data_IF_226987735664
#
_entry.id   IF_226987735664
#
_cell.length_a   1.000
_cell.length_b   1.000
_cell.length_c   1.000
_cell.angle_alpha   90.00
_cell.angle_beta   90.00
_cell.angle_gamma   90.00
#
_symmetry.space_group_name_H-M   'P 1'
#
loop_
_entity.id
_entity.type
_entity.pdbx_description
1 polymer ?
#
# COMPACT_ATOMS: atom_id res chain seq x y z
N UNK A 1 -4.80 -16.58 -19.37
CA UNK A 1 -5.86 -15.63 -19.27
C UNK A 1 -6.01 -14.96 -17.79
N UNK A 2 -6.58 -13.88 -17.47
CA UNK A 2 -6.13 -13.03 -16.17
C UNK A 2 -6.73 -14.35 -14.86
N UNK A 3 -8.22 -15.16 -15.05
CA UNK A 3 -8.09 -15.52 -14.09
C UNK A 3 -7.21 -16.41 -13.18
N UNK A 4 -6.36 -16.81 -14.39
CA UNK A 4 -5.25 -18.14 -14.07
C UNK A 4 -4.36 -17.37 -13.41
N UNK A 5 -3.91 -15.79 -13.14
CA UNK A 5 -2.92 -15.02 -12.34
C UNK A 5 -3.36 -14.62 -11.25
N UNK A 6 -5.31 -14.18 -11.21
CA UNK A 6 -6.02 -13.77 -10.01
C UNK A 6 -7.15 -14.64 -9.84
N UNK A 7 -6.94 -15.69 -9.43
CA UNK A 7 -7.90 -16.74 -8.91
C UNK A 7 -8.96 -15.93 -8.20
N UNK A 8 -9.16 -14.95 -7.53
CA UNK A 8 -10.21 -14.36 -6.79
C UNK A 8 -11.71 -14.03 -8.08
N UNK A 9 -11.33 -14.01 -9.36
CA UNK A 9 -11.58 -14.00 -10.60
C UNK A 9 -12.92 -14.48 -11.00
N UNK A 10 -11.84 -15.93 -11.06
CA UNK A 10 -13.17 -16.84 -10.89
C UNK A 10 -14.28 -17.23 -10.35
N UNK A 11 -14.65 -16.61 -9.16
CA UNK A 11 -15.90 -16.72 -8.80
C UNK A 11 -16.65 -15.31 -8.43
N UNK A 12 -16.37 -14.72 -9.82
CA UNK A 12 -17.23 -13.67 -10.17
C UNK A 12 -18.56 -14.69 -11.45
N UNK A 13 -19.60 -14.36 -11.08
CA UNK A 13 -21.03 -14.57 -11.78
C UNK A 13 -20.90 -14.06 -12.98
N UNK A 14 -20.15 -12.70 -13.14
CA UNK A 14 -19.79 -12.44 -14.72
C UNK A 14 -18.18 -12.51 -15.23
N UNK A 15 -17.96 -12.75 -16.46
CA UNK A 15 -16.56 -12.77 -17.00
C UNK A 15 -16.26 -11.39 -16.87
N UNK A 16 -15.18 -11.20 -16.76
CA UNK A 16 -14.43 -10.11 -17.07
C UNK A 16 -14.46 -9.14 -18.40
N UNK A 17 -15.12 -8.18 -18.59
CA UNK A 17 -15.50 -7.50 -19.88
C UNK A 17 -14.16 -6.24 -20.00
N UNK A 18 -13.20 -6.60 -21.12
CA UNK A 18 -12.31 -5.69 -21.35
C UNK A 18 -12.95 -4.81 -22.51
N UNK A 19 -12.72 -3.51 -22.95
CA UNK A 19 -13.55 -3.03 -23.78
C UNK A 19 -12.49 -2.19 -24.58
N UNK A 20 -11.07 -2.12 -23.91
CA UNK A 20 -9.96 -1.94 -25.08
C UNK A 20 -8.52 -2.42 -24.47
N UNK A 21 -7.53 -2.66 -25.20
CA UNK A 21 -6.32 -2.84 -24.51
C UNK A 21 -5.01 -3.01 -25.98
N UNK A 22 -4.10 -2.38 -24.85
CA UNK A 22 -2.97 -1.86 -26.16
C UNK A 22 -1.81 -2.09 -25.19
N UNK A 23 -0.61 -1.63 -25.82
CA UNK A 23 0.65 -1.92 -25.54
C UNK A 23 0.86 -0.73 -25.74
N UNK A 24 1.62 0.21 -24.80
CA UNK A 24 2.95 1.26 -24.68
C UNK A 24 4.19 0.95 -25.05
N UNK A 25 4.57 1.67 -26.16
CA UNK A 25 5.85 1.32 -26.42
C UNK A 25 6.93 1.84 -25.88
N UNK A 26 7.70 1.95 -25.34
CA UNK A 26 9.13 2.40 -24.45
C UNK A 26 10.17 2.24 -24.97
N UNK A 27 10.79 3.67 -25.55
CA UNK A 27 12.60 3.29 -25.62
C UNK A 27 13.49 2.64 -25.42
N UNK A 28 13.44 2.23 -24.40
CA UNK A 28 14.26 1.05 -23.49
C UNK A 28 13.54 -0.73 -23.53
N UNK A 29 14.38 -1.25 -24.32
CA UNK A 29 13.97 -2.79 -24.79
C UNK A 29 14.37 -3.54 -23.47
N UNK A 30 14.90 -3.22 -22.47
CA UNK A 30 15.47 -4.00 -21.58
C UNK A 30 14.57 -4.31 -20.49
N UNK A 31 13.38 -3.59 -20.28
CA UNK A 31 12.46 -3.61 -19.20
C UNK A 31 10.93 -4.20 -20.11
N UNK A 32 10.04 -5.16 -19.82
CA UNK A 32 8.85 -5.39 -20.06
C UNK A 32 8.03 -4.74 -20.74
N UNK A 33 7.28 -4.88 -21.70
CA UNK A 33 6.69 -3.20 -21.64
C UNK A 33 5.20 -3.61 -20.83
N UNK A 34 4.94 -2.23 -20.51
CA UNK A 34 3.37 -1.71 -19.91
C UNK A 34 2.17 -2.30 -20.99
N UNK A 35 1.53 -2.97 -20.35
CA UNK A 35 0.20 -3.09 -21.31
C UNK A 35 -1.00 -1.82 -20.95
N UNK A 36 -1.50 -1.33 -20.97
CA UNK A 36 -2.95 -0.73 -20.80
C UNK A 36 -4.10 -1.29 -21.31
N UNK A 37 -4.90 -1.14 -20.43
CA UNK A 37 -5.86 -1.93 -20.62
C UNK A 37 -7.79 -1.09 -20.22
N UNK A 38 -8.57 -1.11 -20.64
CA UNK A 38 -10.09 -0.42 -19.69
C UNK A 38 -10.95 -1.52 -20.23
N UNK A 39 -11.53 -1.22 -18.96
CA UNK A 39 -12.22 -2.58 -18.48
C UNK A 39 -13.66 -1.85 -18.85
N UNK A 40 -15.11 -2.59 -19.06
CA UNK A 40 -16.36 -1.96 -19.44
C UNK A 40 -16.67 -1.72 -17.89
N UNK A 41 -16.60 -2.54 -16.83
CA UNK A 41 -16.68 -1.99 -15.43
C UNK A 41 -15.78 -1.86 -14.39
N UNK A 42 -16.32 -0.72 -14.18
CA UNK A 42 -15.16 -0.19 -12.59
C UNK A 42 -15.28 -1.32 -11.53
N UNK A 43 -16.10 -2.06 -11.32
CA UNK A 43 -15.60 -3.01 -9.73
C UNK A 43 -14.76 -4.36 -10.37
N UNK A 44 -14.26 -4.72 -12.02
CA UNK A 44 -13.85 -5.72 -12.36
C UNK A 44 -12.50 -5.30 -12.10
N UNK A 45 -12.58 -3.56 -12.44
CA UNK A 45 -10.82 -3.00 -12.37
C UNK A 45 -10.70 -3.12 -10.42
N UNK A 46 -11.70 -3.07 -9.56
CA UNK A 46 -11.05 -3.14 -8.77
C UNK A 46 -10.85 -4.17 -7.92
N UNK A 47 -11.43 -5.45 -8.07
CA UNK A 47 -11.80 -7.29 -8.34
C UNK A 47 -10.03 -7.46 -8.45
N UNK A 48 -9.56 -6.97 -9.79
CA UNK A 48 -8.36 -7.09 -10.63
C UNK A 48 -6.69 -6.61 -9.54
N UNK A 49 -7.24 -5.41 -9.05
CA UNK A 49 -6.58 -4.68 -8.37
C UNK A 49 -6.07 -5.45 -7.24
N UNK A 50 -7.25 -5.58 -6.19
CA UNK A 50 -7.11 -6.11 -4.93
C UNK A 50 -6.78 -7.85 -5.17
N UNK A 51 -7.06 -8.57 -5.71
CA UNK A 51 -7.05 -9.76 -6.18
C UNK A 51 -5.44 -9.66 -6.74
N UNK A 52 -4.78 -8.47 -7.42
CA UNK A 52 -3.59 -8.76 -7.36
C UNK A 52 -2.80 -8.76 -6.79
N UNK A 53 -2.65 -7.81 -5.99
CA UNK A 53 -2.09 -7.32 -4.52
C UNK A 53 -1.79 -8.61 -3.37
N UNK A 54 -3.25 -9.59 -3.08
CA UNK A 54 -3.21 -10.54 -3.05
C UNK A 54 -2.38 -11.39 -3.22
N UNK A 55 -2.53 -12.25 -5.14
CA UNK A 55 -1.95 -13.40 -5.14
C UNK A 55 -0.85 -13.28 -5.81
N UNK A 56 -0.28 -11.95 -6.05
CA UNK A 56 1.37 -11.49 -6.94
C UNK A 56 1.82 -12.42 -7.66
N UNK A 57 0.43 -12.26 -8.73
CA UNK A 57 1.14 -13.17 -10.11
C UNK A 57 2.52 -13.11 -10.78
N UNK A 58 3.14 -14.70 -11.03
CA UNK A 58 4.06 -14.45 -11.63
C UNK A 58 4.10 -15.31 -13.11
N UNK A 59 4.85 -14.87 -13.81
CA UNK A 59 5.12 -15.60 -15.34
C UNK A 59 5.86 -16.56 -14.92
N UNK A 60 5.50 -17.66 -16.33
CA UNK A 60 6.72 -19.05 -15.90
C UNK A 60 7.76 -19.21 -15.62
N UNK A 61 8.48 -17.29 -16.44
CA UNK A 61 9.75 -17.90 -16.31
C UNK A 61 9.97 -16.64 -14.69
N UNK A 62 8.93 -17.00 -13.92
CA UNK A 62 9.31 -16.30 -12.59
C UNK A 62 8.95 -14.85 -13.16
N UNK A 63 8.96 -14.19 -13.79
CA UNK A 63 8.93 -12.88 -13.93
C UNK A 63 7.64 -12.17 -12.94
N UNK A 64 7.62 -11.26 -11.99
CA UNK A 64 6.48 -10.88 -11.43
C UNK A 64 5.58 -9.49 -12.10
N UNK A 65 4.27 -10.05 -12.20
CA UNK A 65 3.19 -8.92 -12.41
C UNK A 65 2.75 -8.21 -11.54
N UNK A 66 2.94 -7.20 -12.15
CA UNK A 66 2.43 -6.08 -11.16
C UNK A 66 1.51 -4.98 -11.70
N UNK A 67 0.07 -4.98 -11.12
CA UNK A 67 -1.28 -4.10 -11.98
C UNK A 67 -1.40 -2.80 -11.14
N UNK A 68 -1.58 -2.00 -11.81
CA UNK A 68 -2.13 -0.09 -10.89
C UNK A 68 -2.93 0.09 -12.08
N UNK A 69 -4.00 1.26 -10.90
CA UNK A 69 -4.50 2.04 -11.66
C UNK A 69 -3.61 3.30 -12.80
N UNK A 70 -4.45 3.23 -13.78
CA UNK A 70 -3.99 4.09 -14.82
C UNK A 70 -4.31 5.76 -14.22
N UNK A 71 -3.80 6.76 -13.63
CA UNK A 71 -3.86 8.18 -13.33
C UNK A 71 -3.12 8.73 -14.16
N UNK A 72 -3.99 10.30 -14.31
CA UNK A 72 -3.45 11.49 -14.89
C UNK A 72 -2.05 11.64 -14.72
N UNK A 73 -1.04 12.15 -15.20
CA UNK A 73 -0.02 12.77 -15.01
C UNK A 73 0.02 13.26 -13.65
N UNK A 74 -1.10 14.61 -13.47
CA UNK A 74 -1.49 15.52 -12.35
C UNK A 74 -1.86 14.66 -11.32
N UNK A 75 -2.89 14.03 -11.31
CA UNK A 75 -2.89 13.44 -10.16
C UNK A 75 -2.20 12.25 -9.31
N UNK A 76 -0.44 11.73 -10.45
CA UNK A 76 0.24 11.35 -10.03
C UNK A 76 1.26 11.63 -9.19
N UNK A 77 1.16 12.98 -9.94
CA UNK A 77 2.14 14.17 -9.35
C UNK A 77 1.57 13.98 -7.86
N UNK A 78 0.45 14.58 -7.52
CA UNK A 78 -0.18 14.65 -6.18
C UNK A 78 -0.21 13.43 -4.95
N UNK A 79 -0.16 12.60 -5.68
CA UNK A 79 -0.39 11.19 -4.71
C UNK A 79 1.08 10.40 -4.92
N UNK A 80 2.19 10.82 -5.09
CA UNK A 80 3.91 11.21 -5.23
C UNK A 80 3.75 11.73 -4.20
N UNK A 81 3.67 12.79 -3.43
CA UNK A 81 3.96 13.67 -2.79
C UNK A 81 3.62 12.66 -1.40
N UNK A 82 2.52 12.15 -1.23
CA UNK A 82 2.33 11.14 -0.07
C UNK A 82 3.35 9.95 -0.02
N UNK A 83 4.47 9.73 -0.73
CA UNK A 83 5.21 8.43 -0.82
C UNK A 83 6.39 8.52 0.51
N UNK A 84 6.44 9.31 1.29
CA UNK A 84 7.78 9.37 2.21
C UNK A 84 6.90 9.33 3.05
N UNK A 85 5.41 9.59 3.27
CA UNK A 85 4.66 9.89 4.89
C UNK A 85 4.05 8.21 4.55
N UNK A 86 3.44 7.53 3.39
CA UNK A 86 3.24 6.08 3.12
C UNK A 86 4.12 5.54 3.79
N UNK A 87 5.54 5.59 3.58
CA UNK A 87 6.70 4.84 4.39
C UNK A 87 6.84 5.03 5.50
N UNK A 88 7.24 5.86 6.31
CA UNK A 88 7.15 6.04 7.55
C UNK A 88 5.52 5.54 8.59
N UNK A 89 4.49 5.80 7.79
CA UNK A 89 3.36 4.71 7.86
C UNK A 89 3.27 3.54 7.94
N UNK A 90 3.98 2.67 7.21
CA UNK A 90 4.29 1.42 6.99
C UNK A 90 5.27 0.76 7.64
N UNK A 91 6.39 1.50 8.08
CA UNK A 91 7.46 1.31 9.21
C UNK A 91 6.56 1.27 10.60
N UNK A 92 5.89 2.09 10.79
CA UNK A 92 5.27 1.90 12.29
C UNK A 92 3.78 1.29 12.07
N UNK A 93 3.57 0.04 11.02
CA UNK A 93 2.75 -0.92 11.01
C UNK A 93 1.29 -0.20 10.70
N UNK A 94 1.42 0.92 10.58
CA UNK A 94 0.03 1.94 10.88
C UNK A 94 -0.81 1.96 9.11
N UNK A 95 -2.08 1.24 9.52
CA UNK A 95 -2.91 1.13 8.02
C UNK A 95 -3.16 2.55 7.34
N UNK A 96 -2.86 2.44 6.30
CA UNK A 96 -3.09 3.68 5.45
C UNK A 96 -3.84 3.42 3.56
N UNK A 97 -4.30 4.14 3.32
CA UNK A 97 -4.78 3.88 2.29
C UNK A 97 -5.01 5.61 1.33
N UNK A 98 -4.77 5.49 0.23
CA UNK A 98 -4.92 7.08 -0.56
C UNK A 98 -5.53 6.63 -1.45
N UNK A 99 -7.00 7.21 -1.55
CA UNK A 99 -8.34 7.24 -2.02
C UNK A 99 -7.77 8.44 -3.68
N UNK A 100 -8.82 8.36 -4.09
CA UNK A 100 -9.08 9.43 -5.54
C UNK A 100 -9.09 10.31 -5.11
N UNK A 101 -9.01 11.48 -5.50
CA UNK A 101 -7.55 11.73 -6.36
C UNK A 101 -6.72 11.21 -5.60
N UNK A 102 -6.64 12.57 -4.22
CA UNK A 102 -4.91 11.71 -3.52
C UNK A 102 -5.20 12.38 -1.97
N UNK A 103 -6.23 11.96 -1.38
CA UNK A 103 -6.86 12.00 -0.12
C UNK A 103 -6.06 10.90 0.63
N UNK A 104 -5.07 10.97 1.43
CA UNK A 104 -4.66 10.06 2.74
C UNK A 104 -5.28 9.84 3.58
N UNK A 105 -5.84 8.66 3.73
CA UNK A 105 -6.58 8.32 4.84
C UNK A 105 -5.71 7.11 5.93
N UNK A 106 -5.86 7.50 7.21
CA UNK A 106 -4.88 7.18 8.12
C UNK A 106 -5.61 6.37 9.15
N UNK A 107 -5.41 4.87 9.68
CA UNK A 107 -6.23 4.24 10.67
C UNK A 107 -5.06 4.00 11.60
N UNK A 108 -5.02 5.06 13.02
CA UNK A 108 -4.43 5.01 14.22
C UNK A 108 -5.24 4.97 15.21
N UNK A 109 -4.94 3.80 15.99
CA UNK A 109 -5.84 3.69 17.18
C UNK A 109 -7.03 3.92 17.20
N UNK A 110 -8.18 3.06 16.17
CA UNK A 110 -9.37 3.36 16.32
C UNK A 110 -9.94 4.53 15.60
N UNK A 111 -8.73 5.68 15.46
CA UNK A 111 -9.29 7.09 15.00
C UNK A 111 -8.73 6.99 13.73
N UNK A 112 -9.78 6.97 12.56
CA UNK A 112 -9.75 7.17 10.90
C UNK A 112 -9.38 9.03 10.99
N UNK A 113 -8.41 9.51 10.12
CA UNK A 113 -8.41 10.70 9.68
C UNK A 113 -7.87 10.90 8.66
N UNK A 114 -8.29 12.03 7.82
CA UNK A 114 -8.26 11.68 6.24
C UNK A 114 -7.45 12.84 6.00
N UNK A 115 -6.23 13.10 4.69
CA UNK A 115 -5.75 14.76 4.93
C UNK A 115 -5.60 14.49 3.67
N UNK A 116 -6.00 15.95 2.89
CA UNK A 116 -5.86 16.66 1.99
C UNK A 116 -4.90 16.96 1.13
N UNK A 117 -4.05 17.41 1.97
CA UNK A 117 -2.38 17.70 1.16
C UNK A 117 -1.69 17.18 2.60
N UNK A 118 -0.34 16.85 1.72
CA UNK A 118 0.79 16.08 2.31
C UNK A 118 1.75 16.81 2.92
N UNK A 119 1.23 18.29 3.24
CA UNK A 119 2.08 19.13 4.35
C UNK A 119 1.14 18.66 5.52
N UNK A 120 -0.18 19.03 5.49
CA UNK A 120 -0.97 18.36 6.45
C UNK A 120 -1.13 17.32 7.16
N UNK A 121 -0.71 15.88 6.59
CA UNK A 121 -0.62 14.85 6.53
C UNK A 121 0.88 14.60 7.25
N UNK A 122 1.45 15.39 6.99
CA UNK A 122 3.24 15.21 7.24
C UNK A 122 3.13 16.01 8.97
N UNK A 123 2.70 16.93 9.30
CA UNK A 123 2.40 18.05 10.79
C UNK A 123 1.79 16.71 11.51
N UNK A 124 0.67 16.23 10.96
CA UNK A 124 -0.64 15.54 11.81
C UNK A 124 0.72 14.25 12.51
N UNK A 125 1.22 13.83 11.31
CA UNK A 125 2.15 12.32 11.51
C UNK A 125 3.03 12.76 12.47
N UNK A 126 3.68 13.91 12.67
CA UNK A 126 4.72 14.37 13.97
C UNK A 126 3.93 14.10 15.04
N UNK A 127 2.91 14.81 15.35
CA UNK A 127 2.06 15.11 16.52
C UNK A 127 1.53 13.35 16.73
N UNK A 128 1.18 12.66 15.82
CA UNK A 128 0.77 11.21 16.31
C UNK A 128 1.71 10.68 16.63
N UNK A 129 3.03 10.59 16.19
CA UNK A 129 4.13 10.06 16.16
C UNK A 129 5.25 10.05 17.51
N UNK A 130 5.09 11.51 17.74
CA UNK A 130 6.19 11.99 18.89
C UNK A 130 5.40 11.29 20.09
N UNK A 131 4.50 11.46 20.28
CA UNK A 131 3.63 10.86 21.72
C UNK A 131 3.74 9.27 21.96
N UNK A 132 4.67 8.53 20.95
CA UNK A 132 5.79 7.60 21.19
C UNK A 132 7.29 7.46 21.66
N UNK A 133 8.03 8.29 21.27
CA UNK A 133 9.13 8.60 22.01
C UNK A 133 9.10 8.91 23.16
N UNK A 134 8.10 9.60 24.31
CA UNK A 134 8.02 9.90 25.08
C UNK A 134 7.84 9.87 26.24
N UNK A 135 7.94 8.39 26.23
CA UNK A 135 7.26 7.55 27.29
C UNK A 135 8.94 7.14 28.07
N UNK A 136 9.03 7.71 29.16
CA UNK A 136 10.25 7.52 30.06
C UNK A 136 10.03 6.55 30.96
N UNK A 137 8.75 5.46 30.88
CA UNK A 137 8.34 4.51 31.87
C UNK A 137 8.99 3.24 31.08
N UNK A 138 8.87 3.34 29.41
CA UNK A 138 8.77 1.68 29.23
C UNK A 138 10.41 1.25 28.94
N UNK A 139 10.89 2.52 28.87
CA UNK A 139 12.85 2.37 28.95
C UNK A 139 13.14 1.33 30.31
N UNK A 140 12.69 2.43 31.48
CA UNK A 140 12.93 2.42 32.93
C UNK A 140 12.19 0.97 33.53
N UNK A 141 10.90 0.41 32.79
CA UNK A 141 10.60 -1.33 33.05
C UNK A 141 11.16 -1.95 32.70
N UNK A 142 11.89 -1.76 31.18
CA UNK A 142 12.23 -2.75 30.44
C UNK A 142 13.99 -2.73 31.46
N UNK A 143 14.58 -2.08 31.92
CA UNK A 143 15.57 -2.17 32.42
C UNK A 143 15.61 -2.44 33.93
N UNK A 144 14.32 -2.63 34.58
CA UNK A 144 13.88 -3.19 35.82
C UNK A 144 13.59 -4.93 35.90
N UNK A 145 13.15 -4.86 34.49
CA UNK A 145 13.13 -6.17 34.59
C UNK A 145 14.39 -7.30 34.52
N UNK A 146 14.97 -6.49 33.68
CA UNK A 146 16.38 -7.35 33.54
C UNK A 146 17.30 -7.27 34.46
N UNK A 147 17.48 -6.18 35.31
CA UNK A 147 17.74 -6.04 37.13
C UNK A 147 16.81 -7.44 37.64
N UNK A 148 15.82 -7.52 37.68
CA UNK A 148 14.86 -8.06 38.41
C UNK A 148 15.40 -9.60 37.83
N UNK A 149 15.62 -10.34 36.38
CA UNK A 149 15.86 -11.35 35.83
C UNK A 149 17.50 -11.81 35.83
N UNK A 150 18.49 -10.96 36.55
CA UNK A 150 19.71 -11.21 36.92
C UNK A 150 19.96 -11.49 38.21
N UNK A 151 18.85 -10.79 39.21
CA UNK A 151 19.08 -10.80 40.37
C UNK A 151 18.40 -12.26 40.84
N UNK A 152 17.73 -12.79 40.11
CA UNK A 152 17.03 -14.22 40.60
C UNK A 152 17.68 -15.49 39.72
N UNK A 153 19.33 -15.69 38.86
CA UNK A 153 19.67 -16.14 38.36
C UNK A 153 21.10 -16.22 38.92
N UNK A 154 21.23 -15.51 39.95
CA UNK A 154 22.65 -15.27 41.03
C UNK A 154 22.00 -15.95 42.41
N UNK A 155 20.61 -16.34 42.51
CA UNK A 155 20.26 -17.20 43.98
C UNK A 155 20.12 -18.83 43.68
#
# INVERSE_FOLDING_TARGET
MLPKWIPALSSHNTPVEIDRAHRIYATNTSRPWTMIFRLLRYTDRQAILEGARKAKPRLHDGTSLQFFADYSPGTTQERQEYKEIRAKLRQKGIDSFLLYPAILRVNHRGTRRSFNSAEEAAEALKTMLGEAEDDPGRSARAAQRELEESRELQQ
#
